data_IF_567787921580
#
_entry.id   IF_567787921580
#
_cell.length_a   1.000
_cell.length_b   1.000
_cell.length_c   1.000
_cell.angle_alpha   90.00
_cell.angle_beta   90.00
_cell.angle_gamma   90.00
#
_symmetry.space_group_name_H-M   'P 1'
#
loop_
_entity.id
_entity.type
_entity.pdbx_description
1 polymer ?
#
# COMPACT_ATOMS: atom_id res chain seq x y z
N UNK A 1 -21.21 -3.98 -14.28
CA UNK A 1 -19.96 -5.37 -14.86
C UNK A 1 -19.56 -5.92 -13.62
N UNK A 2 -20.02 -7.76 -13.23
CA UNK A 2 -18.93 -8.31 -12.67
C UNK A 2 -17.57 -9.18 -13.17
N UNK A 3 -16.80 -7.64 -12.75
CA UNK A 3 -15.63 -8.39 -12.41
C UNK A 3 -14.74 -9.47 -12.23
N UNK A 4 -14.75 -10.40 -12.93
CA UNK A 4 -14.43 -11.79 -11.96
C UNK A 4 -13.15 -11.51 -10.51
N UNK A 5 -14.28 -12.15 -9.83
CA UNK A 5 -13.45 -11.81 -8.01
C UNK A 5 -12.35 -12.71 -8.00
N UNK A 6 -11.84 -13.73 -9.19
CA UNK A 6 -11.29 -14.71 -9.25
C UNK A 6 -9.93 -14.72 -8.85
N UNK A 7 -9.23 -13.26 -9.25
CA UNK A 7 -7.60 -13.32 -9.42
C UNK A 7 -6.91 -12.41 -8.24
N UNK A 8 -7.46 -12.16 -7.06
CA UNK A 8 -7.42 -11.54 -6.01
C UNK A 8 -6.31 -12.87 -5.23
N UNK A 9 -6.54 -14.08 -5.22
CA UNK A 9 -6.23 -15.54 -4.65
C UNK A 9 -4.24 -16.11 -5.33
N UNK A 10 -4.08 -15.33 -6.37
CA UNK A 10 -2.83 -15.46 -6.54
C UNK A 10 -2.01 -15.11 -5.86
N UNK A 11 -1.26 -14.52 -4.50
CA UNK A 11 -0.66 -14.65 -3.78
C UNK A 11 -0.51 -15.47 -3.34
N UNK A 12 1.02 -16.24 -3.00
CA UNK A 12 1.08 -17.57 -3.00
C UNK A 12 1.62 -17.19 -1.72
N UNK A 13 0.72 -16.27 -0.73
CA UNK A 13 1.07 -16.24 0.47
C UNK A 13 -0.35 -16.09 1.37
N UNK A 14 -1.44 -16.28 0.64
CA UNK A 14 -2.70 -16.68 1.14
C UNK A 14 -2.90 -18.13 1.00
N UNK A 15 -3.89 -17.90 2.94
CA UNK A 15 -3.55 -19.34 3.07
C UNK A 15 -4.81 -20.53 2.11
N UNK A 16 -5.37 -21.75 2.39
CA UNK A 16 -6.61 -22.34 1.23
C UNK A 16 -7.60 -21.66 1.94
N UNK A 17 -8.39 -20.75 1.88
CA UNK A 17 -10.05 -19.99 2.25
C UNK A 17 -10.77 -20.40 1.76
N UNK A 18 -11.94 -20.88 2.60
CA UNK A 18 -13.23 -21.03 1.93
C UNK A 18 -13.65 -19.68 1.15
N UNK A 19 -15.30 -19.55 0.76
CA UNK A 19 -15.52 -19.03 -0.19
C UNK A 19 -15.66 -17.77 0.61
N UNK A 20 -16.28 -17.94 1.84
CA UNK A 20 -16.48 -16.72 2.65
C UNK A 20 -15.53 -15.90 3.05
N UNK A 21 -14.36 -16.47 3.63
CA UNK A 21 -13.36 -16.32 4.62
C UNK A 21 -12.52 -15.43 3.11
N UNK A 22 -12.54 -16.16 1.48
CA UNK A 22 -11.84 -15.32 1.01
C UNK A 22 -12.27 -14.10 0.41
N UNK A 23 -13.66 -13.48 0.14
CA UNK A 23 -14.27 -13.08 -0.03
C UNK A 23 -14.19 -11.73 1.54
N UNK A 24 -13.97 -12.19 2.78
CA UNK A 24 -14.05 -11.86 3.87
C UNK A 24 -12.67 -10.29 3.76
N UNK A 25 -11.24 -11.75 3.52
CA UNK A 25 -9.53 -11.27 3.04
C UNK A 25 -9.75 -10.32 2.19
N UNK A 26 -10.37 -10.29 1.00
CA UNK A 26 -10.35 -9.69 -0.30
C UNK A 26 -10.75 -8.12 0.35
N UNK A 27 -11.67 -8.29 1.29
CA UNK A 27 -12.60 -6.98 1.61
C UNK A 27 -11.61 -6.42 2.04
N UNK A 28 -11.11 -6.67 3.35
CA UNK A 28 -10.19 -6.64 4.13
C UNK A 28 -8.59 -6.18 3.34
N UNK A 29 -8.07 -7.24 2.92
CA UNK A 29 -6.94 -6.44 1.74
C UNK A 29 -7.06 -5.28 0.60
N UNK A 30 -8.38 -5.36 -0.24
CA UNK A 30 -8.27 -4.34 -0.55
C UNK A 30 -9.13 -3.06 0.25
N UNK A 31 -9.78 -3.07 1.34
CA UNK A 31 -10.01 -1.64 1.85
C UNK A 31 -8.39 -1.10 2.73
N UNK A 32 -6.91 -1.80 3.08
CA UNK A 32 -5.86 -1.29 3.28
C UNK A 32 -5.61 -0.96 1.68
N UNK A 33 -5.20 -1.77 0.99
CA UNK A 33 -4.79 -1.33 -0.54
C UNK A 33 -5.34 0.11 -1.17
N UNK A 34 -6.63 0.45 -0.80
CA UNK A 34 -6.68 1.64 -1.37
C UNK A 34 -7.50 2.93 0.00
N UNK A 35 -6.56 2.51 0.87
CA UNK A 35 -6.91 3.72 2.04
C UNK A 35 -7.78 3.82 2.68
N UNK A 36 -8.99 2.85 2.86
CA UNK A 36 -10.26 2.56 2.99
C UNK A 36 -10.01 2.84 4.71
N UNK A 37 -10.45 3.59 5.42
CA UNK A 37 -10.95 3.34 7.05
C UNK A 37 -10.92 2.08 7.73
N UNK A 38 -11.53 1.20 7.38
CA UNK A 38 -11.66 0.10 7.83
C UNK A 38 -10.78 -1.35 7.90
N UNK A 39 -9.91 -1.00 7.27
CA UNK A 39 -8.98 -1.97 6.96
C UNK A 39 -8.23 -2.87 8.49
N UNK A 40 -8.04 -1.74 9.48
CA UNK A 40 -7.45 -2.66 10.71
C UNK A 40 -9.15 -3.36 11.46
N UNK A 41 -10.33 -2.79 11.28
CA UNK A 41 -11.43 -3.51 11.88
C UNK A 41 -11.66 -4.57 11.13
N UNK A 42 -11.52 -4.89 10.04
CA UNK A 42 -11.47 -5.80 9.34
C UNK A 42 -10.88 -6.70 9.56
N UNK A 43 -9.38 -6.32 8.76
CA UNK A 43 -7.95 -7.51 9.53
C UNK A 43 -8.59 -8.13 10.57
N UNK A 44 -8.67 -7.50 12.01
CA UNK A 44 -9.15 -8.24 13.30
C UNK A 44 -10.43 -8.88 13.24
N UNK A 45 -11.36 -8.54 12.90
CA UNK A 45 -12.29 -9.88 13.03
C UNK A 45 -11.95 -11.01 11.92
N UNK A 46 -11.16 -10.78 10.94
CA UNK A 46 -10.89 -12.38 10.14
C UNK A 46 -10.17 -13.19 11.05
N UNK A 47 -8.75 -12.29 12.29
CA UNK A 47 -7.73 -12.98 12.40
C UNK A 47 -9.14 -13.27 14.28
N UNK A 48 -9.75 -12.91 14.40
CA UNK A 48 -10.78 -13.69 15.82
C UNK A 48 -11.59 -14.29 15.60
N UNK A 49 -12.16 -14.46 14.21
CA UNK A 49 -12.97 -15.71 13.54
C UNK A 49 -12.34 -16.80 13.30
N UNK A 50 -10.91 -16.84 12.87
CA UNK A 50 -10.23 -17.70 12.13
C UNK A 50 -8.88 -17.72 12.55
N UNK A 51 -8.80 -18.33 13.80
CA UNK A 51 -7.32 -17.85 14.63
C UNK A 51 -6.10 -18.73 14.36
N UNK A 52 -6.48 -19.66 13.23
CA UNK A 52 -5.32 -20.56 12.86
C UNK A 52 -4.74 -20.21 11.24
N UNK A 53 -5.26 -18.80 10.35
CA UNK A 53 -5.17 -18.74 9.55
C UNK A 53 -3.74 -17.90 9.56
N UNK A 54 -3.05 -17.62 8.57
CA UNK A 54 -1.50 -16.86 8.54
C UNK A 54 -1.86 -15.32 7.89
N UNK A 55 -2.61 -15.72 6.71
CA UNK A 55 -2.40 -14.97 5.81
C UNK A 55 -3.34 -12.98 6.85
N UNK A 56 -4.58 -13.41 7.57
CA UNK A 56 -5.24 -12.50 7.82
C UNK A 56 -4.23 -11.45 9.44
N UNK A 57 -3.44 -13.11 9.57
CA UNK A 57 -2.19 -12.65 11.09
C UNK A 57 -1.23 -11.61 10.51
N UNK A 58 -0.74 -11.82 9.22
CA UNK A 58 0.16 -10.85 8.30
C UNK A 58 -0.49 -9.75 8.24
N UNK A 59 -1.42 -9.57 7.52
CA UNK A 59 -2.54 -8.72 7.50
C UNK A 59 -2.62 -7.23 8.43
N UNK A 60 -2.77 -8.41 9.58
CA UNK A 60 -3.21 -7.68 10.80
C UNK A 60 -2.23 -6.74 11.52
N UNK A 61 -0.64 -7.89 11.83
CA UNK A 61 0.71 -7.19 12.03
C UNK A 61 1.13 -6.11 11.68
N UNK A 62 0.88 -6.05 9.85
CA UNK A 62 1.20 -5.64 9.35
C UNK A 62 0.32 -3.94 9.62
N UNK A 63 -0.84 -3.81 9.59
CA UNK A 63 -1.95 -2.72 9.78
C UNK A 63 -1.57 -1.80 11.26
N UNK A 64 -1.09 -2.82 12.70
CA UNK A 64 -0.75 -2.21 13.28
C UNK A 64 0.44 -1.60 13.29
N UNK A 65 1.39 -2.38 12.61
CA UNK A 65 3.09 -1.93 12.47
C UNK A 65 3.02 -0.58 12.07
N UNK A 66 1.91 -0.36 10.51
CA UNK A 66 1.99 0.86 10.35
C UNK A 66 1.46 2.01 10.90
N UNK A 67 0.19 1.32 12.05
CA UNK A 67 -0.12 2.90 12.87
C UNK A 67 1.62 3.58 13.25
N UNK A 68 1.98 2.89 13.34
CA UNK A 68 3.46 3.63 14.42
C UNK A 68 3.14 4.06 16.11
N UNK A 69 1.81 3.48 16.30
CA UNK A 69 2.46 3.31 17.73
C UNK A 69 2.49 2.25 18.37
N UNK A 70 3.50 2.88 19.07
CA UNK A 70 4.41 2.11 20.25
C UNK A 70 4.17 1.04 20.86
N UNK A 71 2.69 1.57 21.64
CA UNK A 71 1.94 0.69 22.76
C UNK A 71 1.35 -0.20 22.01
N UNK A 72 1.09 -0.34 20.66
CA UNK A 72 0.51 -2.05 20.27
C UNK A 72 1.63 -2.64 19.73
N UNK A 73 2.61 -2.76 19.57
CA UNK A 73 3.87 -3.12 19.19
C UNK A 73 3.46 -4.74 19.46
N UNK A 74 3.04 -4.61 21.04
CA UNK A 74 2.97 -5.70 22.02
C UNK A 74 2.03 -6.54 21.05
N UNK A 75 1.16 -5.94 20.67
CA UNK A 75 0.24 -6.53 19.85
C UNK A 75 0.69 -7.75 19.18
N UNK A 76 1.09 -6.61 17.86
CA UNK A 76 1.64 -7.54 16.71
C UNK A 76 2.81 -8.55 17.37
N UNK A 77 3.47 -8.68 18.37
CA UNK A 77 4.61 -9.58 19.07
C UNK A 77 3.66 -10.68 19.75
N UNK A 78 2.91 -10.43 20.16
CA UNK A 78 1.93 -11.66 20.80
C UNK A 78 0.69 -12.60 19.34
N UNK A 79 0.79 -11.75 18.37
CA UNK A 79 0.24 -12.25 17.17
C UNK A 79 1.15 -12.91 16.63
N UNK A 80 2.37 -12.53 16.88
CA UNK A 80 3.89 -13.12 15.75
C UNK A 80 3.94 -14.58 16.96
N UNK A 81 4.17 -14.36 17.74
CA UNK A 81 4.29 -15.68 18.66
C UNK A 81 3.66 -17.04 18.91
N UNK A 82 1.77 -16.68 18.45
CA UNK A 82 0.80 -17.46 18.21
C UNK A 82 0.96 -18.45 17.15
N UNK A 83 1.73 -17.75 15.64
CA UNK A 83 1.71 -18.68 14.80
C UNK A 83 2.71 -20.02 15.01
N UNK A 84 2.14 -20.93 14.64
CA UNK A 84 2.91 -22.21 14.69
C UNK A 84 3.31 -22.81 13.52
N UNK A 85 4.71 -22.46 13.40
CA UNK A 85 5.90 -22.73 11.84
C UNK A 85 5.45 -24.10 11.40
N UNK A 86 4.98 -25.58 11.75
CA UNK A 86 4.22 -26.57 11.03
C UNK A 86 3.60 -26.27 10.35
N UNK A 87 2.97 -24.78 9.92
CA UNK A 87 1.53 -24.94 9.34
C UNK A 87 1.70 -23.68 8.16
N UNK A 88 3.05 -22.75 7.93
CA UNK A 88 2.99 -21.71 7.10
C UNK A 88 4.37 -22.33 6.21
N UNK A 89 3.73 -21.82 4.70
CA UNK A 89 4.88 -21.38 3.56
C UNK A 89 5.33 -20.92 3.60
N UNK A 90 7.03 -21.25 2.25
CA UNK A 90 8.10 -20.46 2.39
C UNK A 90 7.67 -18.48 2.19
N UNK A 91 6.98 -18.34 1.39
CA UNK A 91 6.51 -17.29 1.39
C UNK A 91 5.70 -16.69 2.39
N UNK A 92 5.00 -17.09 3.10
CA UNK A 92 4.48 -16.88 4.86
C UNK A 92 5.81 -16.39 5.77
N UNK A 93 6.51 -17.45 5.58
CA UNK A 93 7.85 -17.09 6.10
C UNK A 93 8.66 -15.82 6.31
N UNK A 94 8.67 -15.61 5.22
CA UNK A 94 9.32 -14.47 4.32
C UNK A 94 8.83 -13.45 4.79
N UNK A 95 7.42 -13.16 4.88
CA UNK A 95 6.52 -12.33 5.55
C UNK A 95 6.43 -12.04 7.30
N UNK A 96 6.71 -13.65 7.77
CA UNK A 96 6.88 -13.47 9.18
C UNK A 96 8.11 -12.69 9.96
N UNK A 97 9.31 -13.09 8.42
CA UNK A 97 10.53 -12.53 9.00
C UNK A 97 10.69 -10.84 8.55
N UNK A 98 9.84 -10.55 7.68
CA UNK A 98 9.68 -9.00 7.75
C UNK A 98 9.57 -8.49 8.88
N UNK A 99 8.35 -9.02 9.55
CA UNK A 99 7.47 -8.80 10.93
C UNK A 99 8.06 -8.70 11.44
N UNK A 100 8.92 -10.00 12.07
CA UNK A 100 9.76 -9.65 13.17
C UNK A 100 10.45 -8.73 12.93
N UNK A 101 11.34 -8.11 11.67
CA UNK A 101 12.84 -7.13 11.80
C UNK A 101 11.39 -6.12 12.14
N UNK A 102 10.52 -5.79 12.07
CA UNK A 102 9.80 -4.98 11.88
C UNK A 102 9.61 -4.21 13.33
N UNK A 103 9.09 -5.38 13.94
CA UNK A 103 8.54 -5.24 15.75
C UNK A 103 10.17 -5.01 16.63
N UNK A 104 11.10 -5.04 15.87
CA UNK A 104 12.39 -4.95 16.59
C UNK A 104 13.13 -3.63 16.10
N UNK A 105 12.08 -3.13 15.33
CA UNK A 105 12.16 -1.62 14.82
C UNK A 105 13.39 -1.70 13.74
N UNK A 106 13.59 -2.28 13.35
CA UNK A 106 14.63 -2.68 12.24
C UNK A 106 14.48 -2.43 10.98
N UNK A 107 13.87 -1.20 10.47
CA UNK A 107 13.22 -0.40 9.31
C UNK A 107 14.08 -0.69 8.09
N UNK A 108 15.41 -0.63 8.29
CA UNK A 108 16.23 -1.35 6.90
C UNK A 108 16.20 -2.45 6.26
N UNK A 109 16.21 -3.44 7.48
CA UNK A 109 16.25 -4.54 7.39
C UNK A 109 14.80 -5.44 6.52
N UNK A 110 13.37 -5.00 6.53
CA UNK A 110 12.44 -4.61 6.80
C UNK A 110 11.78 -4.15 4.85
N UNK A 111 12.45 -2.65 4.58
CA UNK A 111 12.77 -2.57 3.72
C UNK A 111 13.48 -3.34 2.77
N UNK A 112 14.59 -4.23 2.74
CA UNK A 112 15.07 -5.07 2.24
C UNK A 112 14.83 -6.59 1.84
N UNK A 113 14.11 -6.70 2.67
CA UNK A 113 12.97 -8.42 3.59
C UNK A 113 12.42 -8.04 2.22
N UNK A 114 11.40 -6.97 1.93
CA UNK A 114 10.14 -6.93 1.15
C UNK A 114 10.78 -6.58 -0.13
N UNK A 115 11.71 -6.08 -0.38
CA UNK A 115 11.90 -6.29 -1.75
C UNK A 115 12.22 -7.88 -1.89
N UNK A 116 13.08 -8.09 -1.49
CA UNK A 116 13.51 -9.43 -2.27
C UNK A 116 11.98 -10.32 -2.28
N UNK A 117 11.06 -10.80 -1.46
CA UNK A 117 9.83 -10.57 -1.67
C UNK A 117 9.31 -10.07 -3.10
N UNK A 118 9.40 -8.62 -3.41
CA UNK A 118 8.98 -8.21 -4.50
C UNK A 118 9.67 -8.80 -5.99
N UNK A 119 10.53 -8.98 -5.86
CA UNK A 119 11.66 -9.37 -6.94
C UNK A 119 11.21 -10.94 -7.30
N UNK A 120 10.87 -11.69 -6.41
CA UNK A 120 10.41 -13.02 -6.58
C UNK A 120 8.90 -13.40 -6.96
N UNK A 121 8.81 -12.07 -6.31
CA UNK A 121 6.72 -11.94 -6.77
C UNK A 121 6.22 -10.49 -7.04
N UNK A 122 6.62 -9.92 -8.45
CA UNK A 122 6.38 -8.68 -9.22
C UNK A 122 5.06 -8.17 -9.03
N UNK A 123 4.19 -9.15 -8.80
CA UNK A 123 2.54 -8.91 -8.94
C UNK A 123 2.26 -8.90 -7.27
N UNK A 124 2.69 -8.86 -6.36
CA UNK A 124 3.01 -8.41 -4.84
C UNK A 124 1.99 -7.41 -4.81
N UNK A 125 0.85 -7.06 -4.54
CA UNK A 125 0.32 -5.48 -4.95
C UNK A 125 0.49 -5.26 -3.14
N UNK A 126 0.80 -5.79 -2.14
CA UNK A 126 0.98 -6.10 -0.96
C UNK A 126 2.44 -5.65 -0.52
N UNK A 127 2.86 -6.47 -1.33
CA UNK A 127 4.15 -6.05 -0.73
C UNK A 127 4.97 -5.36 -1.52
N UNK A 128 4.70 -4.61 -2.66
CA UNK A 128 5.05 -3.51 -2.98
C UNK A 128 4.12 -2.45 -2.08
N UNK A 129 3.24 -2.09 -1.43
CA UNK A 129 2.51 -1.15 -0.83
C UNK A 129 3.07 -0.88 0.69
N UNK A 130 4.00 -2.07 1.21
CA UNK A 130 4.27 -2.09 2.36
C UNK A 130 6.13 -1.45 2.17
N UNK A 131 6.74 -2.23 0.77
CA UNK A 131 8.15 -1.55 0.67
C UNK A 131 7.87 0.08 0.15
N UNK A 132 6.86 0.37 -0.53
CA UNK A 132 6.34 2.20 -0.93
C UNK A 132 6.41 2.78 0.45
N UNK A 133 5.58 2.05 1.81
CA UNK A 133 5.67 3.10 2.83
C UNK A 133 6.91 3.09 3.41
N UNK A 134 7.44 1.88 3.52
CA UNK A 134 8.93 1.88 4.86
C UNK A 134 9.72 2.85 3.69
N UNK A 135 10.14 2.51 2.70
CA UNK A 135 11.02 3.05 2.24
C UNK A 135 10.91 4.49 2.63
N UNK A 136 9.55 5.13 2.84
CA UNK A 136 9.78 6.67 2.66
C UNK A 136 10.07 6.83 4.22
N UNK A 137 10.42 5.95 5.17
CA UNK A 137 10.28 6.16 6.93
C UNK A 137 11.89 5.70 7.15
N UNK A 138 12.38 5.72 5.63
CA UNK A 138 14.21 4.94 5.99
C UNK A 138 15.08 6.41 5.17
N UNK A 139 14.00 7.28 4.70
CA UNK A 139 14.54 8.28 3.58
C UNK A 139 14.64 7.70 2.08
N UNK A 140 13.97 8.41 1.27
CA UNK A 140 13.87 7.99 -0.40
C UNK A 140 15.38 8.02 -1.10
N UNK A 141 15.82 6.79 -1.08
CA UNK A 141 16.98 6.62 -1.56
C UNK A 141 16.71 6.24 -3.09
N UNK A 142 18.26 6.19 -3.89
CA UNK A 142 18.30 5.77 -5.31
C UNK A 142 17.55 4.48 -5.37
N UNK A 143 17.78 3.81 -4.41
CA UNK A 143 17.38 2.21 -4.93
C UNK A 143 15.73 2.63 -4.41
N UNK A 144 15.14 3.26 -4.11
CA UNK A 144 13.54 3.05 -4.10
C UNK A 144 13.35 3.37 -5.56
N UNK A 145 13.95 4.98 -6.21
CA UNK A 145 13.26 4.96 -7.41
C UNK A 145 13.83 3.91 -8.14
N UNK A 146 15.11 3.18 -8.17
CA UNK A 146 15.26 1.72 -9.01
C UNK A 146 14.38 0.79 -9.13
N UNK A 147 13.97 0.38 -7.95
CA UNK A 147 12.55 -0.53 -7.74
C UNK A 147 11.23 -0.11 -8.65
N UNK A 148 11.12 0.83 -8.17
CA UNK A 148 9.60 1.02 -9.04
C UNK A 148 9.76 1.41 -10.16
N UNK A 149 10.69 1.66 -11.44
CA UNK A 149 11.46 1.34 -12.33
C UNK A 149 11.27 0.15 -12.84
N UNK A 150 11.87 -0.50 -12.30
CA UNK A 150 11.79 -2.44 -12.63
C UNK A 150 10.55 -2.68 -12.55
N UNK A 151 9.53 -2.31 -11.76
CA UNK A 151 8.10 -2.95 -11.04
C UNK A 151 7.50 -2.52 -12.35
N UNK A 152 7.69 -1.09 -12.76
CA UNK A 152 6.57 -0.44 -13.96
C UNK A 152 6.35 -1.21 -15.16
N UNK A 153 7.43 -1.86 -15.21
CA UNK A 153 7.91 -2.65 -16.46
C UNK A 153 7.33 -4.05 -16.56
N UNK A 154 7.13 -4.47 -15.38
CA UNK A 154 6.30 -5.74 -15.04
C UNK A 154 4.72 -5.77 -15.07
N UNK A 155 4.06 -4.28 -15.42
CA UNK A 155 2.80 -4.19 -14.93
C UNK A 155 2.25 -3.87 -16.76
N UNK A 156 0.57 -3.90 -16.59
CA UNK A 156 0.25 -3.51 -17.65
C UNK A 156 -0.90 -2.87 -17.38
N UNK A 157 -1.99 -2.45 -18.44
CA UNK A 157 -3.46 -1.77 -18.48
C UNK A 157 -4.12 -3.27 -18.31
N UNK A 158 -3.39 -4.47 -18.28
CA UNK A 158 -4.33 -5.65 -18.46
C UNK A 158 -4.32 -6.52 -16.62
N UNK A 159 -3.74 -5.87 -16.02
CA UNK A 159 -3.37 -6.31 -14.44
C UNK A 159 -4.07 -5.94 -13.53
N UNK A 160 -5.31 -5.98 -12.71
CA UNK A 160 -5.46 -5.25 -11.51
C UNK A 160 -4.54 -4.84 -10.55
N UNK A 161 -4.81 -3.29 -10.03
CA UNK A 161 -4.09 -2.18 -9.58
C UNK A 161 -2.63 -1.76 -10.06
N UNK A 162 -2.90 -2.28 -11.76
CA UNK A 162 -2.08 -1.00 -12.51
C UNK A 162 -1.66 -0.03 -12.07
N UNK A 163 -3.33 0.80 -11.86
CA UNK A 163 -2.97 2.49 -10.98
C UNK A 163 -2.46 2.21 -10.33
N UNK A 164 -2.70 1.53 -9.42
CA UNK A 164 -1.85 2.11 -8.10
C UNK A 164 -0.63 1.91 -8.06
N UNK A 165 0.24 1.24 -9.20
CA UNK A 165 1.52 1.26 -9.97
C UNK A 165 2.32 2.42 -10.06
N UNK A 166 1.53 2.75 -11.50
CA UNK A 166 1.39 4.21 -11.83
C UNK A 166 1.26 4.87 -10.42
N UNK A 167 0.18 5.23 -9.62
CA UNK A 167 0.78 6.07 -8.92
C UNK A 167 1.70 6.15 -7.75
N UNK A 168 2.26 5.14 -7.41
CA UNK A 168 3.70 5.01 -6.96
C UNK A 168 4.42 5.48 -7.57
N UNK A 169 4.53 4.72 -8.85
CA UNK A 169 6.00 5.65 -9.55
C UNK A 169 5.50 6.90 -10.11
N UNK A 170 4.66 7.64 -10.13
CA UNK A 170 4.71 8.62 -10.28
C UNK A 170 5.47 9.62 -9.12
N UNK A 171 4.90 9.21 -7.88
CA UNK A 171 5.41 9.47 -6.53
C UNK A 171 7.08 9.32 -6.64
N UNK A 172 7.35 7.98 -6.93
CA UNK A 172 9.09 7.63 -7.27
C UNK A 172 10.13 8.25 -8.24
N UNK A 173 9.49 9.27 -9.02
CA UNK A 173 9.56 10.16 -10.21
C UNK A 173 9.51 11.69 -9.21
N UNK A 174 8.60 11.85 -8.78
CA UNK A 174 8.68 13.59 -8.09
C UNK A 174 9.57 13.05 -7.15
N UNK A 175 9.72 11.89 -6.26
CA UNK A 175 11.24 12.36 -5.58
C UNK A 175 12.38 12.35 -5.94
N UNK A 176 12.18 11.96 -7.24
CA UNK A 176 13.75 12.02 -7.69
C UNK A 176 13.74 13.47 -9.03
N UNK A 177 12.80 14.49 -8.59
CA UNK A 177 12.75 15.66 -9.37
C UNK A 177 12.31 15.45 -11.00
N UNK A 178 11.91 14.25 -11.25
CA UNK A 178 11.35 14.57 -13.24
C UNK A 178 9.67 14.73 -12.99
N UNK A 179 8.90 15.95 -12.24
CA UNK A 179 8.65 16.59 -12.22
C UNK A 179 7.09 16.29 -13.63
N UNK A 180 7.93 16.13 -14.58
CA UNK A 180 6.64 15.81 -15.84
C UNK A 180 6.52 14.31 -15.81
N UNK A 181 7.20 13.39 -15.62
CA UNK A 181 7.05 12.25 -15.70
C UNK A 181 6.11 12.00 -14.51
N UNK A 182 6.45 12.53 -13.66
CA UNK A 182 5.28 12.33 -12.11
C UNK A 182 3.96 12.45 -12.94
N UNK A 183 3.64 13.79 -13.27
CA UNK A 183 2.67 14.14 -13.98
C UNK A 183 1.75 13.31 -14.62
N UNK A 184 2.87 12.93 -15.75
CA UNK A 184 1.69 12.27 -17.08
C UNK A 184 1.25 10.91 -16.46
N UNK A 185 2.30 10.22 -14.98
CA UNK A 185 1.83 8.55 -14.69
C UNK A 185 0.79 9.06 -13.48
N UNK A 186 0.74 10.21 -13.11
CA UNK A 186 -0.44 10.13 -12.05
C UNK A 186 -1.43 10.25 -12.85
N UNK A 187 -1.54 11.43 -13.74
CA UNK A 187 -2.71 11.54 -15.11
C UNK A 187 -3.12 10.26 -15.41
N UNK A 188 -2.25 9.31 -15.42
CA UNK A 188 -2.89 8.02 -16.64
C UNK A 188 -3.58 7.14 -14.96
N UNK A 189 -2.83 7.14 -13.82
CA UNK A 189 -3.42 6.51 -13.31
C UNK A 189 -4.91 7.14 -13.25
N UNK A 190 -5.29 8.01 -12.79
CA UNK A 190 -6.25 8.63 -12.40
C UNK A 190 -7.32 8.82 -13.44
N UNK A 191 -6.85 8.54 -15.23
CA UNK A 191 -7.66 8.36 -16.30
C UNK A 191 -8.22 7.04 -15.50
N UNK A 192 -7.21 5.67 -15.07
CA UNK A 192 -7.85 4.44 -14.70
C UNK A 192 -8.98 4.86 -13.63
N UNK A 193 -8.72 5.18 -12.58
CA UNK A 193 -8.94 5.18 -11.61
C UNK A 193 -9.30 6.55 -10.56
N UNK A 194 -10.15 6.88 -10.14
CA UNK A 194 -10.21 8.57 -9.19
C UNK A 194 -9.48 8.14 -7.48
N UNK A 195 -9.95 6.78 -7.38
CA UNK A 195 -9.45 5.87 -6.21
C UNK A 195 -8.13 6.26 -5.54
N UNK A 196 -7.39 5.98 -6.55
CA UNK A 196 -5.41 6.11 -6.64
C UNK A 196 -5.50 7.40 -5.24
N UNK A 197 -5.37 7.43 -4.25
CA UNK A 197 -5.01 8.25 -3.58
C UNK A 197 -2.93 8.71 -3.50
N UNK A 198 -1.68 7.81 -4.28
CA UNK A 198 -1.05 8.24 -4.01
C UNK A 198 -0.43 8.82 -5.63
N UNK A 199 -1.53 8.60 -6.63
CA UNK A 199 -1.51 9.59 -7.61
C UNK A 199 -2.01 10.79 -7.32
N UNK A 200 -3.12 11.25 -6.55
CA UNK A 200 -3.04 12.35 -5.87
C UNK A 200 -2.35 13.06 -5.13
N UNK A 201 -1.41 12.51 -4.39
CA UNK A 201 -0.24 12.95 -3.34
C UNK A 201 0.96 12.89 -4.29
N UNK A 202 1.21 12.64 -5.40
CA UNK A 202 1.88 13.07 -6.10
C UNK A 202 1.87 14.26 -7.24
N UNK A 203 0.46 14.41 -7.48
CA UNK A 203 0.32 15.63 -8.77
C UNK A 203 -0.13 16.97 -7.33
N UNK A 204 -0.17 16.67 -6.02
CA UNK A 204 -0.24 17.91 -5.22
C UNK A 204 1.56 18.21 -5.52
N UNK A 205 2.30 17.20 -4.68
CA UNK A 205 3.45 17.84 -4.52
C UNK A 205 4.48 18.61 -5.95
N UNK A 206 3.63 18.08 -7.35
CA UNK A 206 4.27 18.29 -8.25
C UNK A 206 3.49 20.01 -8.82
N UNK A 207 2.18 20.26 -7.88
CA UNK A 207 2.15 21.37 -8.25
C UNK A 207 2.33 22.58 -7.39
N UNK A 208 2.77 22.06 -5.92
CA UNK A 208 3.71 22.80 -4.86
C UNK A 208 5.01 23.37 -5.51
N UNK A 209 5.89 22.52 -6.54
CA UNK A 209 6.80 22.54 -7.55
C UNK A 209 7.17 23.55 -8.61
N UNK A 210 5.57 23.85 -8.79
CA UNK A 210 4.84 24.59 -10.18
C UNK A 210 4.04 25.36 -10.01
N UNK A 211 4.31 26.74 -10.14
CA UNK A 211 2.99 27.82 -9.64
C UNK A 211 1.58 27.80 -10.52
N UNK A 212 1.79 26.69 -11.54
CA UNK A 212 0.81 26.39 -12.55
C UNK A 212 -0.34 25.76 -12.68
N UNK A 213 -0.73 25.96 -11.23
CA UNK A 213 -1.81 24.77 -10.51
C UNK A 213 -3.27 25.30 -11.36
N UNK A 214 -3.55 23.83 -12.07
CA UNK A 214 -5.04 24.57 -12.87
C UNK A 214 -6.27 24.18 -11.68
N UNK A 215 -7.33 25.11 -11.90
CA UNK A 215 -8.79 24.96 -11.10
C UNK A 215 -9.46 23.59 -11.41
N UNK A 216 -8.75 23.34 -12.57
CA UNK A 216 -9.86 22.36 -13.39
C UNK A 216 -9.01 20.69 -12.18
N UNK A 217 -8.20 20.74 -11.84
CA UNK A 217 -7.18 19.17 -10.82
C UNK A 217 -8.01 19.67 -9.68
N UNK A 218 -7.98 21.15 -8.90
CA UNK A 218 -8.89 21.31 -7.60
C UNK A 218 -10.18 20.90 -7.24
N UNK A 219 -11.08 20.85 -8.72
CA UNK A 219 -12.44 20.80 -8.91
C UNK A 219 -12.50 19.42 -9.15
N UNK A 220 -11.63 18.46 -9.53
CA UNK A 220 -12.07 16.88 -9.65
C UNK A 220 -11.61 16.65 -7.95
N UNK A 221 -10.31 16.92 -7.20
CA UNK A 221 -10.16 16.33 -5.92
C UNK A 221 -11.01 17.07 -4.97
N UNK A 222 -11.90 17.68 -5.18
CA UNK A 222 -13.12 18.32 -4.37
C UNK A 222 -14.14 17.08 -4.50
N UNK A 223 -14.30 16.50 -5.49
CA UNK A 223 -14.86 15.05 -5.69
C UNK A 223 -15.36 14.32 -4.91
N UNK A 224 -13.74 14.38 -4.46
CA UNK A 224 -13.47 12.96 -4.23
C UNK A 224 -14.67 12.74 -2.64
N UNK A 225 -14.91 11.83 -2.31
CA UNK A 225 -15.44 11.06 -1.45
C UNK A 225 -14.92 11.11 -0.04
N UNK A 226 -14.57 11.91 0.67
CA UNK A 226 -13.58 11.70 1.80
C UNK A 226 -13.72 10.65 2.93
N UNK A 227 -15.26 10.44 3.06
CA UNK A 227 -15.82 9.66 4.24
C UNK A 227 -15.34 8.40 4.19
N UNK A 228 -14.84 7.24 3.40
CA UNK A 228 -14.50 6.49 2.99
C UNK A 228 -13.05 6.01 3.16
N UNK A 229 -11.89 7.13 3.61
CA UNK A 229 -10.61 7.14 3.18
C UNK A 229 -9.85 7.28 4.96
N UNK A 230 -9.17 6.08 4.99
CA UNK A 230 -8.29 6.35 6.56
C UNK A 230 -7.21 7.89 7.12
N UNK A 231 -6.45 7.58 7.30
CA UNK A 231 -5.40 8.56 7.53
C UNK A 231 -4.60 9.27 6.37
N UNK A 232 -4.43 8.59 5.20
CA UNK A 232 -3.93 9.42 3.93
C UNK A 232 -4.78 10.76 3.34
N UNK A 233 -5.96 10.85 3.75
CA UNK A 233 -6.65 11.80 3.03
C UNK A 233 -6.42 13.14 4.32
N UNK A 234 -5.63 12.78 5.48
CA UNK A 234 -5.23 13.87 6.61
C UNK A 234 -4.31 14.41 6.13
N UNK A 235 -3.22 14.03 5.22
CA UNK A 235 -1.92 13.96 4.68
C UNK A 235 -2.38 14.88 3.76
N UNK A 236 -2.93 14.16 2.76
CA UNK A 236 -3.60 15.19 1.23
C UNK A 236 -4.94 16.53 1.54
N UNK A 237 -5.14 16.72 2.60
CA UNK A 237 -5.52 17.75 2.53
C UNK A 237 -4.84 18.81 3.31
N UNK A 238 -3.58 18.21 3.87
CA UNK A 238 -2.55 18.80 4.56
C UNK A 238 -1.80 19.83 3.21
N UNK A 239 -1.65 19.14 2.29
CA UNK A 239 -1.07 19.49 0.76
C UNK A 239 -1.86 20.26 0.18
N UNK A 240 -2.93 20.24 0.22
CA UNK A 240 -4.07 21.25 -0.27
C UNK A 240 -4.20 22.52 0.47
N UNK A 241 -4.14 23.08 1.76
CA UNK A 241 -3.66 23.84 2.52
C UNK A 241 -2.93 24.32 2.26
N UNK A 242 -1.70 24.22 1.90
CA UNK A 242 -0.32 24.49 1.50
C UNK A 242 -0.39 25.25 -0.08
N UNK A 243 -1.25 24.74 -1.16
CA UNK A 243 -1.99 24.98 -2.03
C UNK A 243 -2.69 26.47 -2.07
N UNK A 244 -3.64 26.58 -0.89
CA UNK A 244 -4.27 27.89 -0.65
C UNK A 244 -3.35 28.67 -0.08
N UNK A 245 -2.49 28.27 0.83
CA UNK A 245 -1.37 29.60 1.40
C UNK A 245 -0.42 29.93 0.32
N UNK A 246 -0.42 29.88 -0.63
CA UNK A 246 1.36 30.01 -1.68
C UNK A 246 -0.03 30.99 -2.82
N UNK A 247 -1.17 30.54 -2.61
CA UNK A 247 -1.91 31.38 -3.72
C UNK A 247 -2.07 33.26 -3.32
#
# INVERSE_FOLDING_TARGET
>A
MKRKIDNLYNFNWVDSLDKVEGFEFKEALNSYIFFKKDSLSLATKLVDKNPKLIAPKILLMSLILLSRDRKKIVIAKNILNSIKIDSINEIQEKYLSVLKKWIEGDLYSVVEKIKNIIIENPKDIFAIRLFHFNSIFIGLDKKFFKTHLELIKKWSDKDDFYNLILGMTSFAYEENNDYSKAYDLAKLSLDISKDDLWSWHALLHVHDSKVDCTLKLQNEYNKINWNFYGPMKRHLWWHQTLFFYYQ
#
